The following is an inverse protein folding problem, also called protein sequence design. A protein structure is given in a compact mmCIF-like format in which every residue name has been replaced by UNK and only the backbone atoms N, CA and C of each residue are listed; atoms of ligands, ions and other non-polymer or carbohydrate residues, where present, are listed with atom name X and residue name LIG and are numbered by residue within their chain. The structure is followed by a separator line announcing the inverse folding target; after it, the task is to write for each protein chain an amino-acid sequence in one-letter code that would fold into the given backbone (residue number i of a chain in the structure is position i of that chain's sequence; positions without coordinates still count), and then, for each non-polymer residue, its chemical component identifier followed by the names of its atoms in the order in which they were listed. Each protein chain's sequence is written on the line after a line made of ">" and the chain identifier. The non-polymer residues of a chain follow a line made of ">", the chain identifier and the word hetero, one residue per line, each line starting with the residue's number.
data_IF_827647482944
#
_entry.id   IF_827647482944
#
_cell.length_a   1.000
_cell.length_b   1.000
_cell.length_c   1.000
_cell.angle_alpha   90.00
_cell.angle_beta   90.00
_cell.angle_gamma   90.00
#
_symmetry.space_group_name_H-M   'P 1'
#
loop_
_entity.id
_entity.type
_entity.pdbx_description
1 polymer ?
#
# COMPACT_ATOMS: atom_id res chain seq x y z
N UNK A 1 17.45 -8.78 -34.45
CA UNK A 1 16.63 -7.80 -34.13
C UNK A 1 16.27 -8.89 -33.11
N UNK A 2 15.78 -8.49 -31.90
CA UNK A 2 16.02 -9.32 -30.44
C UNK A 2 14.51 -9.06 -30.43
N UNK A 3 13.68 -10.75 -30.58
CA UNK A 3 12.61 -11.37 -29.83
C UNK A 3 12.47 -10.67 -28.71
N UNK A 4 11.42 -10.40 -28.27
CA UNK A 4 11.30 -9.88 -26.85
C UNK A 4 11.19 -10.92 -25.94
N UNK A 5 12.82 -11.31 -24.67
CA UNK A 5 12.52 -12.22 -24.22
C UNK A 5 12.57 -11.57 -22.66
N UNK A 6 11.46 -10.55 -22.36
CA UNK A 6 11.07 -10.55 -21.06
C UNK A 6 9.48 -10.80 -20.84
N UNK A 7 8.97 -10.95 -21.84
CA UNK A 7 7.13 -11.80 -21.54
C UNK A 7 7.42 -12.87 -21.00
N UNK A 8 8.54 -14.40 -21.14
CA UNK A 8 8.68 -15.35 -20.22
C UNK A 8 8.92 -15.52 -18.92
N UNK A 9 9.77 -14.16 -18.34
CA UNK A 9 10.18 -14.52 -17.56
C UNK A 9 9.50 -14.07 -15.85
N UNK A 10 8.34 -13.63 -15.95
CA UNK A 10 7.33 -13.62 -15.25
C UNK A 10 6.00 -14.07 -15.76
N UNK A 11 5.92 -15.54 -15.77
CA UNK A 11 4.59 -15.96 -15.26
C UNK A 11 3.17 -14.97 -14.56
N UNK A 12 2.26 -15.39 -14.95
CA UNK A 12 1.28 -15.14 -14.18
C UNK A 12 1.29 -16.13 -13.12
N UNK A 13 1.20 -15.72 -11.23
CA UNK A 13 1.19 -16.56 -10.44
C UNK A 13 0.03 -17.37 -10.11
N UNK A 14 0.38 -18.87 -10.09
CA UNK A 14 -0.74 -19.66 -9.52
C UNK A 14 -2.00 -19.09 -8.46
N UNK A 15 -2.98 -19.52 -9.21
CA UNK A 15 -4.48 -18.58 -8.77
C UNK A 15 -4.63 -17.04 -8.74
N UNK A 16 -3.62 -16.48 -9.32
CA UNK A 16 -3.48 -14.59 -9.31
C UNK A 16 -4.20 -14.90 -11.35
N UNK A 17 -4.92 -13.90 -11.13
CA UNK A 17 -5.63 -13.28 -12.52
C UNK A 17 -4.63 -12.07 -12.92
N UNK A 18 -4.00 -12.22 -14.05
CA UNK A 18 -3.33 -11.32 -14.96
C UNK A 18 -3.94 -10.52 -16.11
N UNK A 19 -3.85 -9.63 -16.24
CA UNK A 19 -4.25 -8.81 -17.60
C UNK A 19 -3.08 -7.95 -17.91
N UNK A 20 -2.99 -8.32 -19.37
CA UNK A 20 -1.53 -7.86 -19.91
C UNK A 20 -1.35 -6.82 -20.70
N UNK A 21 -2.46 -6.50 -21.01
CA UNK A 21 -3.06 -5.48 -21.33
C UNK A 21 -3.18 -3.95 -20.56
N UNK A 22 -4.05 -4.24 -19.29
CA UNK A 22 -3.92 -3.11 -17.93
C UNK A 22 -2.13 -3.26 -17.17
N UNK A 23 -1.77 -3.86 -17.59
CA UNK A 23 -0.36 -4.50 -16.39
C UNK A 23 -0.78 -4.77 -14.92
N UNK A 24 -2.09 -5.79 -14.92
CA UNK A 24 -2.59 -5.62 -13.60
C UNK A 24 -2.76 -7.25 -12.79
N UNK A 25 -2.07 -7.08 -12.00
CA UNK A 25 -2.42 -8.57 -11.67
C UNK A 25 -2.89 -8.30 -10.00
N UNK A 26 -4.35 -9.28 -10.14
CA UNK A 26 -5.30 -9.29 -8.87
C UNK A 26 -4.69 -11.27 -8.10
N UNK A 27 -4.57 -11.09 -6.85
CA UNK A 27 -4.57 -12.17 -6.00
C UNK A 27 -5.19 -11.98 -4.79
N UNK A 28 -6.69 -12.10 -5.15
CA UNK A 28 -7.48 -11.86 -4.17
C UNK A 28 -7.74 -12.91 -3.43
N UNK A 29 -7.41 -13.50 -1.67
CA UNK A 29 -8.48 -15.11 -1.14
C UNK A 29 -7.81 -16.29 -1.29
N UNK A 30 -6.30 -15.86 -1.81
CA UNK A 30 -5.24 -16.81 -2.47
C UNK A 30 -4.49 -17.85 -1.32
N UNK A 31 -4.56 -17.22 -0.37
CA UNK A 31 -3.92 -17.96 1.19
C UNK A 31 -2.38 -17.52 1.09
N UNK A 32 -2.06 -16.42 0.25
CA UNK A 32 -0.65 -15.73 0.05
C UNK A 32 -0.35 -15.89 1.58
N UNK A 33 1.06 -16.17 1.37
CA UNK A 33 1.55 -16.04 2.83
C UNK A 33 2.72 -14.87 2.68
N UNK A 34 3.04 -14.81 1.38
CA UNK A 34 4.13 -13.93 0.97
C UNK A 34 3.70 -13.60 -0.65
N UNK A 35 4.16 -12.18 -1.03
CA UNK A 35 4.28 -11.67 -2.24
C UNK A 35 5.02 -12.45 -3.43
N UNK A 36 3.70 -13.12 -4.44
CA UNK A 36 4.78 -13.79 -5.27
C UNK A 36 5.36 -13.09 -6.22
N UNK A 37 6.27 -13.86 -7.41
CA UNK A 37 7.18 -13.02 -8.18
C UNK A 37 6.35 -12.13 -9.13
N UNK A 38 6.88 -11.28 -9.27
CA UNK A 38 5.73 -10.62 -10.28
C UNK A 38 6.35 -9.82 -11.37
N UNK A 39 6.18 -9.12 -12.21
CA UNK A 39 6.47 -8.43 -13.32
C UNK A 39 6.88 -7.01 -12.66
N UNK A 40 8.45 -6.24 -12.96
CA UNK A 40 8.53 -4.77 -12.41
C UNK A 40 7.61 -4.29 -13.33
N UNK A 41 7.11 -4.62 -14.50
CA UNK A 41 6.56 -3.59 -15.19
C UNK A 41 4.84 -3.54 -14.84
N UNK A 42 4.46 -4.13 -13.80
CA UNK A 42 3.20 -4.30 -13.09
C UNK A 42 2.73 -2.84 -12.65
N UNK A 43 1.16 -2.51 -12.89
CA UNK A 43 0.81 -1.04 -12.84
C UNK A 43 0.15 -1.04 -11.75
N UNK A 44 -0.98 -2.40 -11.48
CA UNK A 44 -1.97 -2.52 -10.66
C UNK A 44 -1.69 -3.61 -9.90
N UNK A 45 -1.79 -3.85 -8.43
CA UNK A 45 -1.50 -4.92 -7.63
C UNK A 45 -2.73 -5.03 -6.61
N UNK A 46 -3.25 -5.77 -6.46
CA UNK A 46 -4.07 -6.56 -5.59
C UNK A 46 -3.80 -7.75 -4.71
N UNK A 47 -4.00 -7.38 -3.90
CA UNK A 47 -3.24 -8.89 -2.51
C UNK A 47 -4.20 -8.72 -1.96
N UNK A 48 -5.32 -8.44 -1.75
CA UNK A 48 -6.21 -8.63 -0.75
C UNK A 48 -6.80 -9.68 -0.14
N UNK A 49 -7.45 -9.95 1.16
CA UNK A 49 -7.93 -11.10 1.77
C UNK A 49 -6.59 -12.10 1.74
N UNK A 50 -5.62 -11.85 2.02
CA UNK A 50 -4.35 -13.00 2.23
C UNK A 50 -3.72 -12.80 3.44
N UNK A 51 -2.79 -13.92 3.72
CA UNK A 51 -2.11 -14.43 5.07
C UNK A 51 -0.81 -14.09 4.98
N UNK A 52 -0.84 -12.72 4.49
CA UNK A 52 0.70 -12.26 4.68
C UNK A 52 1.18 -12.36 6.17
N UNK A 53 2.72 -12.30 5.50
CA UNK A 53 3.15 -11.80 6.97
C UNK A 53 3.14 -10.88 7.53
N UNK A 54 2.17 -10.62 9.09
CA UNK A 54 2.05 -9.63 9.65
C UNK A 54 3.30 -8.27 9.45
N UNK A 55 4.50 -8.73 9.41
CA UNK A 55 5.02 -7.27 9.36
C UNK A 55 5.74 -7.91 7.58
N UNK A 56 5.96 -6.68 6.94
CA UNK A 56 6.31 -6.75 5.55
C UNK A 56 8.01 -6.85 6.01
N UNK A 57 8.75 -7.34 4.56
CA UNK A 57 9.82 -7.51 5.00
C UNK A 57 10.22 -5.95 3.61
N UNK A 58 11.92 -5.40 4.51
CA UNK A 58 12.14 -4.00 3.82
C UNK A 58 11.86 -4.28 2.45
N UNK A 59 12.35 -3.07 1.91
CA UNK A 59 12.24 -2.95 0.24
C UNK A 59 11.48 -3.99 -0.88
N UNK A 60 10.65 -4.67 0.05
CA UNK A 60 9.76 -5.21 -0.93
C UNK A 60 9.08 -5.16 -2.39
N UNK A 61 8.50 -3.69 -1.90
CA UNK A 61 8.12 -3.07 -3.30
C UNK A 61 9.25 -2.43 -4.20
N UNK A 62 10.69 -2.00 -3.97
CA UNK A 62 11.62 -2.01 -4.68
C UNK A 62 11.57 -1.90 -6.39
N UNK A 63 11.27 -2.89 -6.60
CA UNK A 63 11.18 -3.85 -8.28
C UNK A 63 9.93 -2.81 -8.54
N UNK A 64 9.08 -2.63 -8.47
CA UNK A 64 8.08 -2.04 -8.78
C UNK A 64 7.50 -0.05 -9.38
N UNK A 65 8.91 -0.07 -9.79
CA UNK A 65 8.80 1.25 -10.17
C UNK A 65 7.26 1.96 -10.87
N UNK A 66 7.01 1.22 -11.71
CA UNK A 66 5.85 1.52 -12.35
C UNK A 66 4.25 1.23 -11.89
N UNK A 67 4.46 1.10 -10.36
CA UNK A 67 3.40 0.31 -9.74
C UNK A 67 2.49 1.72 -9.56
N UNK A 68 1.06 2.36 -9.31
CA UNK A 68 0.14 3.28 -9.49
C UNK A 68 -0.71 2.85 -8.88
N UNK A 69 -0.62 1.88 -8.88
CA UNK A 69 -2.34 1.20 -7.82
C UNK A 69 -1.65 -0.18 -6.60
N UNK A 70 -1.69 -0.49 -5.41
CA UNK A 70 -1.69 -0.90 -4.44
C UNK A 70 -2.77 -0.98 -3.50
N UNK A 71 -3.25 -2.63 -3.21
CA UNK A 71 -4.55 -3.12 -2.37
C UNK A 71 -3.43 -4.02 -1.63
N UNK A 72 -3.66 -4.06 -0.22
CA UNK A 72 -3.12 -4.71 0.40
C UNK A 72 -4.19 -4.88 1.75
N UNK A 73 -5.41 -5.46 1.52
CA UNK A 73 -6.91 -5.37 2.10
C UNK A 73 -7.11 -6.31 2.89
N UNK A 74 -7.28 -6.37 4.01
CA UNK A 74 -7.83 -7.68 4.78
C UNK A 74 -6.55 -8.89 5.00
N UNK A 75 -5.44 -8.38 5.47
CA UNK A 75 -3.95 -8.99 5.58
C UNK A 75 -3.49 -9.60 6.86
N UNK A 76 -4.17 -8.59 8.08
CA UNK A 76 -3.47 -9.00 9.12
C UNK A 76 -2.12 -8.03 9.26
N UNK A 77 -1.98 -7.14 8.24
CA UNK A 77 -0.54 -6.60 8.67
C UNK A 77 -0.78 -5.68 9.43
N UNK A 78 -0.11 -5.57 10.89
CA UNK A 78 0.23 -4.90 11.87
C UNK A 78 1.58 -4.01 11.91
N UNK A 79 2.71 -4.26 11.13
CA UNK A 79 3.73 -3.18 11.14
C UNK A 79 4.15 -2.98 9.90
N UNK A 80 4.55 -2.00 9.42
CA UNK A 80 5.30 -1.61 8.14
C UNK A 80 6.93 -1.51 8.21
N UNK A 81 7.99 -2.10 7.66
CA UNK A 81 9.40 -1.32 8.00
C UNK A 81 9.59 -0.25 7.41
N UNK A 82 10.14 0.24 7.54
CA UNK A 82 10.54 2.11 7.00
C UNK A 82 10.73 1.99 5.20
N UNK A 83 11.21 0.73 4.80
CA UNK A 83 11.53 1.21 3.51
C UNK A 83 10.42 -0.05 2.56
N UNK A 84 9.32 -0.06 3.40
CA UNK A 84 8.56 -1.10 2.98
C UNK A 84 8.19 -0.15 1.41
N UNK A 85 8.00 0.79 1.22
CA UNK A 85 7.88 1.30 0.52
C UNK A 85 8.36 2.13 -0.72
N UNK A 86 9.86 1.90 -0.50
CA UNK A 86 10.99 2.29 -0.83
C UNK A 86 11.06 1.71 -2.71
N UNK A 87 11.36 3.12 -3.48
CA UNK A 87 11.08 2.24 -5.38
C UNK A 87 9.67 2.83 -5.70
N UNK A 88 8.36 3.38 -4.61
CA UNK A 88 7.27 3.01 -5.54
C UNK A 88 6.58 4.71 -5.78
N UNK A 89 8.21 4.92 -6.78
CA UNK A 89 7.50 6.63 -7.17
C UNK A 89 6.36 6.56 -7.64
N UNK A 90 5.72 5.62 -8.43
CA UNK A 90 4.98 6.33 -9.28
C UNK A 90 3.31 5.67 -8.84
N UNK A 91 3.64 5.83 -7.61
CA UNK A 91 2.20 5.27 -6.84
C UNK A 91 1.17 6.16 -6.55
N UNK A 92 -0.01 6.28 -7.11
CA UNK A 92 -1.37 6.99 -6.73
C UNK A 92 -2.16 6.71 -5.76
N UNK A 93 -2.06 5.47 -6.11
CA UNK A 93 -3.35 5.07 -4.80
C UNK A 93 -2.93 3.72 -3.84
N UNK A 94 -2.88 3.74 -2.71
CA UNK A 94 -2.18 2.90 -1.63
C UNK A 94 -3.93 2.38 -0.90
N UNK A 95 -4.17 1.63 -0.80
CA UNK A 95 -5.37 1.01 0.49
C UNK A 95 -4.59 -0.01 1.13
N UNK A 96 -4.36 0.66 2.68
CA UNK A 96 -4.38 -0.99 3.60
C UNK A 96 -5.19 -1.03 4.61
N UNK A 97 -6.70 -0.53 3.99
CA UNK A 97 -7.66 -0.97 4.43
C UNK A 97 -8.17 -1.99 5.17
N UNK A 98 -8.67 -2.19 6.20
CA UNK A 98 -8.59 -3.18 7.35
C UNK A 98 -7.38 -4.48 7.43
N UNK A 99 -6.60 -3.70 8.30
CA UNK A 99 -5.42 -4.23 8.41
C UNK A 99 -5.30 -4.10 9.89
N UNK A 100 -4.43 -4.70 10.55
CA UNK A 100 -3.91 -4.55 12.37
C UNK A 100 -3.22 -3.37 12.41
N UNK A 101 -3.09 -2.06 11.73
CA UNK A 101 -1.79 -1.44 11.87
C UNK A 101 -1.84 -0.69 13.09
N UNK A 102 -0.93 -0.28 13.51
CA UNK A 102 -0.83 0.64 14.87
C UNK A 102 -0.12 1.55 14.80
N UNK A 103 -0.38 2.92 14.15
CA UNK A 103 0.20 3.76 13.61
C UNK A 103 -0.31 5.08 14.77
N UNK A 104 0.89 5.48 15.17
CA UNK A 104 1.07 6.87 15.64
C UNK A 104 1.57 8.33 14.16
N UNK A 105 1.83 9.01 14.67
CA UNK A 105 2.84 10.39 13.84
C UNK A 105 3.57 9.76 13.36
N UNK A 106 5.01 9.20 13.98
CA UNK A 106 6.01 8.97 13.51
C UNK A 106 6.39 7.39 12.62
N UNK A 107 5.65 6.74 13.07
CA UNK A 107 5.30 5.63 12.30
C UNK A 107 5.14 5.98 10.61
N UNK A 108 3.98 7.33 10.25
CA UNK A 108 3.56 7.51 8.73
C UNK A 108 4.61 8.14 8.14
N UNK A 109 5.92 8.46 8.93
CA UNK A 109 7.21 8.64 8.29
C UNK A 109 7.35 7.91 7.34
N UNK A 110 7.23 6.56 7.22
CA UNK A 110 7.57 5.33 6.32
C UNK A 110 6.53 5.56 4.97
N UNK A 111 5.67 6.17 5.03
CA UNK A 111 5.06 6.59 3.70
C UNK A 111 5.91 7.85 2.95
N UNK A 112 6.64 8.53 3.33
CA UNK A 112 7.46 9.43 2.87
C UNK A 112 8.45 8.92 1.16
N UNK A 113 8.51 7.84 0.76
CA UNK A 113 8.71 7.67 -0.58
C UNK A 113 8.11 7.87 -1.69
N UNK A 114 6.43 8.46 -0.93
CA UNK A 114 5.52 8.19 -1.82
C UNK A 114 4.46 9.67 -2.52
N UNK A 115 5.56 10.49 -2.87
CA UNK A 115 5.32 11.94 -3.09
C UNK A 115 4.14 11.89 -4.46
N UNK A 116 3.85 10.98 -4.92
CA UNK A 116 2.96 11.18 -6.32
C UNK A 116 1.32 10.71 -5.51
N UNK A 117 1.33 10.33 -4.54
CA UNK A 117 0.08 9.48 -4.05
C UNK A 117 -0.51 10.25 -3.57
N UNK A 118 -2.29 10.05 -4.57
CA UNK A 118 -2.99 11.00 -4.35
C UNK A 118 -4.30 10.28 -3.69
N UNK A 119 -4.54 9.27 -3.11
CA UNK A 119 -5.49 8.35 -2.73
C UNK A 119 -4.94 7.54 -1.35
N UNK A 120 -4.97 7.96 -0.46
CA UNK A 120 -4.56 6.56 0.67
C UNK A 120 -6.15 6.04 1.71
N UNK A 121 -5.88 5.50 1.90
CA UNK A 121 -6.92 4.21 2.30
C UNK A 121 -6.49 3.69 3.72
N UNK A 122 -6.86 4.12 4.86
CA UNK A 122 -6.10 3.62 5.97
C UNK A 122 -7.40 3.11 6.77
N UNK A 123 -8.67 3.00 6.04
CA UNK A 123 -9.95 2.84 7.22
C UNK A 123 -10.09 1.54 7.88
N UNK A 124 -10.52 1.11 9.01
CA UNK A 124 -10.28 0.14 9.90
C UNK A 124 -9.01 -0.12 10.23
N UNK A 125 -8.28 0.63 10.71
CA UNK A 125 -7.31 0.51 11.45
C UNK A 125 -7.24 0.29 12.63
N UNK A 126 -5.84 0.56 13.42
CA UNK A 126 -6.15 0.29 14.92
C UNK A 126 -5.28 1.87 15.12
N UNK A 127 -5.38 3.30 14.25
CA UNK A 127 -4.58 4.49 14.79
C UNK A 127 -5.62 5.03 15.65
N UNK A 128 -5.01 4.90 16.75
CA UNK A 128 -5.23 6.03 17.95
C UNK A 128 -5.38 7.28 18.35
N UNK A 129 -3.81 8.31 17.36
CA UNK A 129 -3.86 9.45 17.18
C UNK A 129 -3.17 10.21 16.28
N UNK A 130 -3.78 10.91 15.60
CA UNK A 130 -3.32 11.55 14.13
C UNK A 130 -3.67 13.38 14.07
N UNK A 131 -2.48 13.81 13.31
CA UNK A 131 -2.72 15.30 13.23
C UNK A 131 -2.28 15.57 11.60
N UNK A 132 -2.51 16.34 11.01
CA UNK A 132 -2.73 16.60 9.69
C UNK A 132 -1.14 16.80 9.67
N UNK A 133 0.28 17.39 10.14
CA UNK A 133 1.49 17.11 10.12
C UNK A 133 1.74 15.49 9.69
N UNK A 134 0.98 14.57 10.03
CA UNK A 134 1.94 13.14 10.16
C UNK A 134 1.59 12.81 8.24
N UNK A 135 0.82 13.89 7.28
CA UNK A 135 0.81 13.41 6.01
C UNK A 135 1.54 14.81 5.67
N UNK A 136 2.37 15.03 6.36
CA UNK A 136 2.63 16.73 5.31
C UNK A 136 4.23 15.87 4.28
N UNK A 137 4.74 15.03 4.39
CA UNK A 137 5.47 14.18 3.46
C UNK A 137 4.41 13.89 1.89
N UNK A 138 3.41 13.63 2.46
CA UNK A 138 2.65 13.20 0.61
C UNK A 138 2.05 14.20 0.48
N UNK A 139 2.88 14.91 -0.44
CA UNK A 139 2.53 16.14 -1.70
C UNK A 139 1.57 16.31 -2.22
N UNK A 140 1.26 15.20 -2.74
CA UNK A 140 -0.10 14.82 -3.92
C UNK A 140 -0.95 14.46 -3.25
N UNK A 141 -1.26 14.18 -2.26
CA UNK A 141 -2.52 13.54 -1.27
C UNK A 141 -3.95 14.22 -1.47
N UNK A 142 -4.67 13.92 -2.01
CA UNK A 142 -6.22 14.60 -2.43
C UNK A 142 -7.23 14.24 -1.68
N UNK A 143 -6.83 12.59 -1.27
CA UNK A 143 -8.12 12.06 -0.49
C UNK A 143 -7.56 11.29 0.46
N UNK A 144 -7.71 11.27 1.77
CA UNK A 144 -7.37 10.70 2.70
C UNK A 144 -8.94 9.84 3.41
N UNK A 145 -8.66 8.47 3.66
CA UNK A 145 -9.81 7.83 4.33
C UNK A 145 -9.41 7.24 5.70
N UNK A 146 -9.65 7.26 6.48
CA UNK A 146 -9.21 7.13 8.00
C UNK A 146 -10.34 6.75 9.02
N UNK A 147 -11.41 6.81 8.60
CA UNK A 147 -12.92 6.55 9.12
C UNK A 147 -12.66 4.49 9.61
N UNK A 148 -13.77 4.77 11.11
CA UNK A 148 -13.42 3.09 11.56
C UNK A 148 -12.19 2.83 12.72
N UNK A 149 -11.32 4.19 12.89
CA UNK A 149 -10.25 3.87 13.47
C UNK A 149 -10.49 4.35 15.04
N UNK A 150 -10.16 3.90 16.12
CA UNK A 150 -10.27 4.58 17.47
C UNK A 150 -9.56 5.34 18.01
N UNK A 151 -10.09 6.57 17.36
CA UNK A 151 -9.00 7.68 17.45
C UNK A 151 -9.47 8.04 19.25
N UNK A 152 -8.82 8.70 20.06
CA UNK A 152 -8.70 9.32 21.00
C UNK A 152 -9.47 10.69 20.92
N UNK A 153 -10.76 11.11 21.52
CA UNK A 153 -10.48 12.36 21.87
C UNK A 153 -9.46 12.92 21.99
N UNK A 154 -8.53 13.90 21.42
CA UNK A 154 -7.58 14.35 21.74
C UNK A 154 -7.81 15.76 21.28
N UNK A 155 -7.22 16.96 22.10
CA UNK A 155 -7.34 18.09 21.74
C UNK A 155 -6.76 18.92 20.35
N UNK A 156 -5.94 17.68 19.39
CA UNK A 156 -5.65 17.79 17.94
C UNK A 156 -6.58 17.29 16.78
N UNK A 157 -7.59 16.53 17.83
CA UNK A 157 -8.57 15.75 16.58
C UNK A 157 -9.75 16.93 16.05
N UNK A 158 -10.13 18.27 16.17
CA UNK A 158 -10.65 19.07 15.87
C UNK A 158 -10.37 19.94 14.42
N UNK A 159 -8.64 20.03 14.61
CA UNK A 159 -7.83 20.85 13.89
C UNK A 159 -7.67 19.67 12.31
N UNK A 160 -7.64 18.65 13.03
CA UNK A 160 -7.15 17.16 11.97
C UNK A 160 -9.05 17.08 11.33
N UNK A 161 -9.96 17.49 11.86
CA UNK A 161 -11.23 17.03 11.40
C UNK A 161 -11.73 17.94 10.22
N UNK A 162 -11.37 19.43 10.87
CA UNK A 162 -11.11 20.31 9.78
C UNK A 162 -9.89 20.52 8.61
N UNK A 163 -9.66 19.43 8.41
CA UNK A 163 -8.33 19.60 7.47
C UNK A 163 -8.65 18.09 6.41
N UNK A 164 -9.24 17.46 6.51
CA UNK A 164 -10.08 16.84 5.91
C UNK A 164 -10.74 17.21 4.73
#
# INVERSE_FOLDING_TARGET
>A
MTVDGTLHKFPCPENCHCNKQKFMVVCSNEKLTKIPKLSPLTRILNLDINSLDSRLPDKIFNSFQHLTKLYIEYCDISSLPLNAFQGLHALEKLSLKNNIIKYDCDELNKLQYLHNLEMLDLANNHFVDINSQCFSSLSSLKSLDVSGNPFYCSCSLPDFALWL
#
